data_IF_564930231773
#
_entry.id   IF_564930231773
#
_cell.length_a   1.000
_cell.length_b   1.000
_cell.length_c   1.000
_cell.angle_alpha   90.00
_cell.angle_beta   90.00
_cell.angle_gamma   90.00
#
_symmetry.space_group_name_H-M   'P 1'
#
loop_
_entity.id
_entity.type
_entity.pdbx_description
1 polymer ?
#
# COMPACT_ATOMS: atom_id res chain seq x y z
N UNK A 1 48.49 -60.68 19.27
CA UNK A 1 48.09 -61.12 17.81
C UNK A 1 46.84 -60.46 17.56
N UNK A 2 46.85 -59.38 16.68
CA UNK A 2 45.93 -57.85 17.49
C UNK A 2 45.71 -57.94 15.17
N UNK A 3 45.00 -58.06 14.53
CA UNK A 3 44.87 -57.77 12.88
C UNK A 3 44.31 -56.60 12.85
N UNK A 4 45.09 -55.71 12.29
CA UNK A 4 44.94 -53.95 11.70
C UNK A 4 43.57 -54.57 10.31
N UNK A 5 42.71 -53.85 10.34
CA UNK A 5 42.27 -53.83 8.73
C UNK A 5 42.37 -52.39 8.47
N UNK A 6 42.44 -52.40 7.04
CA UNK A 6 42.96 -50.82 6.80
C UNK A 6 41.24 -50.01 6.22
N UNK A 7 41.50 -48.93 6.38
CA UNK A 7 40.40 -47.87 6.41
C UNK A 7 40.63 -47.44 4.73
N UNK A 8 39.23 -47.95 4.22
CA UNK A 8 39.07 -46.88 2.62
C UNK A 8 39.19 -45.67 2.43
N UNK A 9 40.10 -44.86 1.95
CA UNK A 9 39.14 -43.77 1.78
C UNK A 9 38.32 -43.33 0.58
N UNK A 10 37.22 -42.94 1.02
CA UNK A 10 36.22 -42.74 -0.25
C UNK A 10 36.45 -41.35 -0.62
N UNK A 11 36.90 -41.18 -1.84
CA UNK A 11 37.13 -39.75 -2.32
C UNK A 11 35.79 -39.68 -2.42
N UNK A 12 34.95 -38.62 -2.26
CA UNK A 12 33.95 -37.95 -2.73
C UNK A 12 34.04 -36.89 -3.63
N UNK A 13 33.75 -37.07 -4.64
CA UNK A 13 34.25 -35.66 -5.76
C UNK A 13 33.10 -35.07 -6.14
N UNK A 14 32.97 -33.29 -5.23
CA UNK A 14 32.02 -32.66 -4.85
C UNK A 14 32.27 -32.33 -6.92
N UNK A 15 30.55 -32.26 -7.51
CA UNK A 15 30.62 -31.91 -8.46
C UNK A 15 29.40 -30.50 -8.19
N UNK A 16 30.12 -29.29 -8.55
CA UNK A 16 29.83 -27.96 -8.21
C UNK A 16 28.53 -27.62 -9.13
N UNK A 17 27.06 -28.11 -9.21
CA UNK A 17 26.35 -27.31 -9.84
C UNK A 17 25.94 -26.04 -9.68
N UNK A 18 26.23 -24.97 -10.56
CA UNK A 18 25.74 -23.73 -10.56
C UNK A 18 24.43 -23.32 -10.64
N UNK A 19 23.49 -23.54 -9.75
CA UNK A 19 22.05 -23.31 -10.33
C UNK A 19 21.64 -21.51 -10.79
N UNK A 20 22.03 -21.09 -11.88
CA UNK A 20 21.88 -19.88 -12.43
C UNK A 20 19.95 -20.49 -12.14
N UNK A 21 19.99 -19.13 -11.20
CA UNK A 21 18.64 -18.94 -10.74
C UNK A 21 17.99 -17.89 -11.65
N UNK A 22 17.56 -18.10 -12.67
CA UNK A 22 16.68 -16.94 -13.89
C UNK A 22 15.32 -17.36 -13.07
N UNK A 23 14.82 -15.73 -12.76
CA UNK A 23 13.22 -15.53 -12.57
C UNK A 23 12.47 -16.13 -13.42
N UNK A 24 11.81 -16.78 -13.09
CA UNK A 24 10.51 -17.55 -14.21
C UNK A 24 9.75 -16.68 -13.91
N UNK A 25 9.46 -15.28 -14.28
CA UNK A 25 8.34 -14.26 -14.05
C UNK A 25 7.58 -14.96 -15.49
N UNK A 26 6.87 -15.97 -15.11
CA UNK A 26 5.55 -16.53 -16.37
C UNK A 26 4.82 -15.55 -16.01
N UNK A 27 4.47 -14.79 -16.95
CA UNK A 27 3.16 -13.85 -17.13
C UNK A 27 2.71 -14.15 -18.31
N UNK A 28 1.39 -15.15 -17.06
CA UNK A 28 0.03 -15.99 -18.14
C UNK A 28 -0.52 -14.51 -18.57
N UNK A 29 0.16 -14.00 -19.63
CA UNK A 29 -0.46 -12.82 -20.79
C UNK A 29 -0.71 -14.00 -22.01
N UNK A 30 -1.84 -14.43 -21.53
CA UNK A 30 -2.55 -14.94 -22.99
C UNK A 30 -2.97 -13.49 -23.78
N UNK A 31 -2.39 -13.59 -24.70
CA UNK A 31 -2.13 -12.70 -25.53
C UNK A 31 -3.71 -12.90 -26.95
N UNK A 32 -4.36 -12.01 -26.08
CA UNK A 32 -5.29 -12.60 -27.33
C UNK A 32 -4.76 -11.70 -28.93
N UNK A 33 -4.63 -12.87 -29.97
CA UNK A 33 -4.48 -12.89 -31.14
C UNK A 33 -4.70 -11.62 -31.94
N UNK A 34 -4.54 -10.49 -31.02
CA UNK A 34 -5.17 -9.50 -32.30
C UNK A 34 -4.05 -8.39 -32.67
N UNK A 35 -3.16 -8.26 -33.70
CA UNK A 35 -1.78 -7.66 -34.03
C UNK A 35 -2.27 -6.56 -34.72
N UNK A 36 -3.06 -5.78 -33.39
CA UNK A 36 -3.29 -4.49 -33.42
C UNK A 36 -2.19 -3.81 -32.69
N UNK A 37 -1.07 -3.69 -33.33
CA UNK A 37 -0.46 -2.28 -32.90
C UNK A 37 -1.20 -1.13 -32.15
N UNK A 38 -1.09 -1.20 -31.11
CA UNK A 38 -1.69 0.33 -29.86
C UNK A 38 -0.99 1.16 -30.99
N UNK A 39 -1.71 2.15 -31.58
CA UNK A 39 -1.47 3.25 -32.37
C UNK A 39 -0.92 4.34 -31.07
N UNK A 40 0.26 5.40 -31.09
CA UNK A 40 -0.04 6.45 -30.41
C UNK A 40 -1.31 7.06 -30.05
N UNK A 41 -2.05 7.23 -31.09
CA UNK A 41 -3.51 7.70 -30.87
C UNK A 41 -4.21 7.10 -29.82
N UNK A 42 -4.29 5.46 -29.82
CA UNK A 42 -4.78 4.88 -28.80
C UNK A 42 -4.25 5.14 -27.22
N UNK A 43 -3.15 5.49 -27.19
CA UNK A 43 -2.74 5.93 -25.60
C UNK A 43 -3.40 7.64 -25.41
N UNK A 44 -3.20 8.28 -26.10
CA UNK A 44 -3.76 9.72 -26.24
C UNK A 44 -5.41 9.98 -25.29
N UNK A 45 -6.24 8.89 -26.23
CA UNK A 45 -7.50 8.93 -25.91
C UNK A 45 -7.86 8.08 -24.20
N UNK A 46 -6.37 7.78 -23.65
CA UNK A 46 -6.39 7.18 -22.49
C UNK A 46 -5.58 7.54 -21.40
N UNK A 47 -5.18 9.03 -21.89
CA UNK A 47 -4.43 9.52 -20.63
C UNK A 47 -5.33 9.98 -19.38
N UNK A 48 -3.93 10.31 -18.60
CA UNK A 48 -4.17 10.48 -17.39
C UNK A 48 -3.17 11.47 -16.97
N UNK A 49 -3.16 12.99 -17.18
CA UNK A 49 -2.03 14.20 -17.36
C UNK A 49 -1.70 13.87 -16.08
N UNK A 50 0.34 14.01 -16.05
CA UNK A 50 0.85 14.49 -16.91
C UNK A 50 1.78 13.03 -17.52
N UNK A 51 1.74 12.04 -16.85
CA UNK A 51 2.23 10.69 -17.72
C UNK A 51 1.42 9.27 -17.16
N UNK A 52 0.09 9.58 -16.58
CA UNK A 52 -0.55 8.25 -16.44
C UNK A 52 -1.82 8.10 -17.54
N UNK A 53 -1.90 7.00 -18.19
CA UNK A 53 -2.85 5.99 -18.54
C UNK A 53 -4.09 5.15 -17.98
N UNK A 54 -5.09 5.54 -18.23
CA UNK A 54 -5.98 4.71 -18.05
C UNK A 54 -6.05 3.26 -18.71
N UNK A 55 -6.07 2.12 -18.11
CA UNK A 55 -5.89 0.86 -18.70
C UNK A 55 -7.64 0.33 -18.82
N UNK A 56 -8.11 -0.10 -17.70
CA UNK A 56 -9.28 -1.30 -17.34
C UNK A 56 -9.57 -0.16 -15.92
N UNK A 57 -10.80 -0.48 -15.63
CA UNK A 57 -11.38 -0.57 -14.37
C UNK A 57 -12.34 -1.83 -14.52
N UNK A 58 -12.34 -2.74 -12.99
CA UNK A 58 -13.36 -3.83 -12.84
C UNK A 58 -14.54 -3.35 -11.53
N UNK A 59 -15.52 -3.30 -11.47
CA UNK A 59 -16.35 -3.71 -10.13
C UNK A 59 -16.71 -4.83 -10.07
N UNK A 60 -16.08 -6.24 -10.12
CA UNK A 60 -16.38 -7.16 -10.38
C UNK A 60 -16.40 -7.78 -8.52
N UNK A 61 -15.75 -7.52 -7.99
CA UNK A 61 -15.70 -7.60 -6.46
C UNK A 61 -16.91 -6.75 -5.93
N UNK A 62 -17.63 -5.53 -6.55
CA UNK A 62 -18.90 -4.56 -5.84
C UNK A 62 -19.73 -5.49 -5.31
N UNK A 63 -20.20 -5.28 -3.94
CA UNK A 63 -20.72 -5.93 -3.28
C UNK A 63 -21.17 -7.23 -3.51
N UNK A 64 -19.43 -8.28 -3.38
CA UNK A 64 -19.99 -9.66 -3.87
C UNK A 64 -20.26 -9.99 -2.30
N UNK A 65 -20.58 -11.12 -2.07
CA UNK A 65 -20.92 -11.70 -1.03
C UNK A 65 -20.32 -13.50 -1.31
N UNK A 66 -19.13 -14.10 -0.79
CA UNK A 66 -18.14 -15.15 -0.84
C UNK A 66 -18.24 -16.00 0.62
N UNK A 67 -19.31 -16.95 0.06
CA UNK A 67 -19.21 -17.99 1.43
C UNK A 67 -20.24 -17.62 2.72
N UNK A 68 -20.90 -16.61 2.12
CA UNK A 68 -21.71 -15.64 3.25
C UNK A 68 -21.46 -14.75 4.06
N UNK A 69 -20.02 -14.28 3.37
CA UNK A 69 -18.74 -13.32 4.27
C UNK A 69 -19.19 -12.20 2.83
N UNK A 70 -19.65 -10.76 3.24
CA UNK A 70 -19.67 -9.44 2.49
C UNK A 70 -18.28 -8.99 2.31
N UNK A 71 -17.78 -9.21 1.22
CA UNK A 71 -16.39 -8.21 0.37
C UNK A 71 -16.89 -6.80 0.05
N UNK A 72 -15.91 -5.29 1.47
CA UNK A 72 -16.04 -4.58 0.82
C UNK A 72 -14.85 -3.80 1.72
N UNK A 73 -14.90 -2.67 1.95
CA UNK A 73 -13.78 -1.88 3.00
C UNK A 73 -12.55 -1.93 2.41
N UNK A 74 -11.67 -2.52 1.04
CA UNK A 74 -11.07 -2.55 0.92
C UNK A 74 -9.37 -1.85 0.62
N UNK A 75 -8.65 -1.42 2.23
CA UNK A 75 -8.07 0.10 2.21
C UNK A 75 -6.87 -0.27 1.65
N UNK A 76 -6.46 -1.62 0.83
CA UNK A 76 -4.94 -1.73 0.48
C UNK A 76 -4.57 -2.82 -0.62
N UNK A 77 -3.76 -2.99 -1.05
CA UNK A 77 -3.36 -3.78 -2.08
C UNK A 77 -1.86 -4.01 -2.50
N UNK A 78 -1.49 -5.24 -1.56
CA UNK A 78 -0.40 -6.38 -2.20
C UNK A 78 -0.20 -7.43 -2.86
N UNK A 79 0.72 -7.73 -3.73
CA UNK A 79 0.81 -9.12 -4.07
C UNK A 79 1.58 -10.19 -3.07
N UNK A 80 0.62 -11.44 -2.43
CA UNK A 80 1.21 -12.24 -1.77
C UNK A 80 1.87 -13.22 -3.04
N UNK A 81 3.02 -13.41 -2.89
CA UNK A 81 3.97 -14.35 -4.02
C UNK A 81 3.46 -15.73 -3.62
N UNK A 82 3.62 -16.16 -2.57
CA UNK A 82 3.65 -17.35 -1.77
C UNK A 82 1.47 -17.87 -1.72
N UNK A 83 0.72 -17.18 -1.40
CA UNK A 83 -0.26 -17.78 -2.32
C UNK A 83 -1.04 -17.59 -3.62
N UNK A 84 0.37 -16.91 -4.34
CA UNK A 84 0.19 -16.38 -5.89
C UNK A 84 -1.26 -15.67 -6.18
N UNK A 85 -1.14 -14.47 -5.43
CA UNK A 85 -2.72 -13.78 -4.72
C UNK A 85 -2.24 -12.12 -4.32
N UNK A 86 -3.18 -11.80 -4.99
CA UNK A 86 -3.36 -10.30 -4.49
C UNK A 86 -4.03 -10.46 -3.67
N UNK A 87 -3.63 -8.90 -2.21
CA UNK A 87 -4.39 -9.30 -1.26
C UNK A 87 -4.61 -7.71 -0.82
N UNK A 88 -5.97 -7.84 0.48
CA UNK A 88 -5.89 -6.46 0.64
C UNK A 88 -6.69 -6.48 2.05
N UNK A 89 -6.40 -5.99 3.02
CA UNK A 89 -6.44 -5.80 4.36
C UNK A 89 -8.24 -4.81 4.04
N UNK A 90 -9.19 -4.95 4.81
CA UNK A 90 -10.61 -4.55 5.27
C UNK A 90 -10.63 -3.61 6.45
N UNK A 91 -10.92 -2.35 5.91
CA UNK A 91 -11.16 -1.51 6.88
C UNK A 91 -12.67 -1.57 8.30
N UNK A 92 -12.33 -0.96 8.97
CA UNK A 92 -13.33 -1.74 10.06
C UNK A 92 -14.63 -1.72 9.68
N UNK A 93 -15.53 -2.40 10.12
CA UNK A 93 -17.04 -2.58 9.92
C UNK A 93 -17.41 -3.54 11.19
N UNK A 94 -17.52 -2.44 12.13
CA UNK A 94 -18.09 -2.67 13.49
C UNK A 94 -17.60 -3.70 14.04
N UNK A 95 -18.72 -4.98 14.30
CA UNK A 95 -18.09 -5.99 15.17
C UNK A 95 -17.22 -7.43 14.20
N UNK A 96 -17.30 -6.79 13.08
CA UNK A 96 -17.20 -8.10 11.90
C UNK A 96 -15.67 -8.49 12.27
N UNK A 97 -15.29 -9.37 12.27
CA UNK A 97 -13.94 -9.67 12.40
C UNK A 97 -12.53 -9.08 11.21
N UNK A 98 -12.03 -8.64 11.60
CA UNK A 98 -10.85 -7.98 10.98
C UNK A 98 -10.29 -8.46 10.48
N UNK A 99 -10.17 -8.81 8.89
CA UNK A 99 -9.66 -10.00 7.65
C UNK A 99 -9.09 -9.35 6.34
N UNK A 100 -8.02 -10.50 5.67
CA UNK A 100 -7.66 -9.82 4.77
C UNK A 100 -8.42 -11.18 3.40
N UNK A 101 -8.51 -10.26 2.32
CA UNK A 101 -8.97 -11.31 1.49
C UNK A 101 -7.78 -11.46 0.10
N UNK A 102 -8.22 -12.51 -0.68
CA UNK A 102 -7.38 -12.65 -1.64
C UNK A 102 -8.25 -12.81 -2.92
N UNK A 103 -7.36 -12.19 -3.98
CA UNK A 103 -8.04 -12.48 -5.31
C UNK A 103 -6.92 -12.83 -6.16
N UNK A 104 -7.39 -12.63 -7.68
CA UNK A 104 -6.75 -12.93 -8.65
C UNK A 104 -6.88 -11.87 -9.65
N UNK A 105 -5.80 -11.75 -10.60
CA UNK A 105 -6.39 -11.18 -11.95
C UNK A 105 -6.97 -9.46 -11.72
N UNK A 106 -6.29 -8.65 -11.46
CA UNK A 106 -6.58 -7.13 -10.70
C UNK A 106 -7.73 -6.80 -12.28
N UNK A 107 -7.26 -7.03 -13.74
CA UNK A 107 -8.42 -6.72 -14.93
C UNK A 107 -9.89 -7.18 -14.65
N UNK A 108 -10.00 -8.16 -14.03
CA UNK A 108 -11.10 -9.00 -13.83
C UNK A 108 -11.15 -9.84 -12.17
N UNK A 109 -11.12 -9.34 -11.09
CA UNK A 109 -10.86 -9.77 -9.94
C UNK A 109 -11.51 -10.96 -9.37
N UNK A 110 -11.06 -12.12 -8.70
CA UNK A 110 -11.69 -12.92 -8.36
C UNK A 110 -11.40 -13.54 -6.63
N UNK A 111 -12.16 -13.57 -5.72
CA UNK A 111 -11.75 -13.93 -4.84
C UNK A 111 -10.96 -15.72 -4.96
N UNK A 112 -10.40 -15.93 -4.39
CA UNK A 112 -9.33 -17.61 -4.65
C UNK A 112 -9.66 -18.23 -2.97
N UNK A 113 -10.19 -17.63 -1.95
CA UNK A 113 -10.68 -18.15 -1.03
C UNK A 113 -10.67 -17.74 0.13
N UNK A 114 -11.40 -18.12 1.45
CA UNK A 114 -11.72 -17.41 2.54
C UNK A 114 -11.07 -16.68 3.23
N UNK A 115 -11.63 -15.62 3.55
CA UNK A 115 -10.53 -14.37 4.31
C UNK A 115 -9.77 -14.79 5.00
N UNK A 116 -8.54 -14.45 5.36
CA UNK A 116 -7.67 -14.53 6.56
C UNK A 116 -8.24 -13.49 7.66
N UNK A 117 -8.74 -14.34 9.02
CA UNK A 117 -9.46 -13.38 10.15
C UNK A 117 -7.80 -12.84 10.53
N UNK A 118 -7.77 -11.78 10.70
CA UNK A 118 -6.85 -11.40 12.33
C UNK A 118 -6.61 -11.71 13.07
N UNK A 119 -5.99 -11.99 14.26
CA UNK A 119 -6.29 -12.02 15.64
C UNK A 119 -5.20 -11.85 16.29
N UNK A 120 -5.44 -11.27 18.01
CA UNK A 120 -4.81 -11.07 18.81
C UNK A 120 -3.44 -12.14 18.93
N UNK A 121 -2.30 -11.69 20.07
CA UNK A 121 -1.34 -13.14 20.36
C UNK A 121 -2.35 -14.12 20.94
N UNK A 122 -3.00 -14.09 21.75
CA UNK A 122 -4.34 -14.67 22.58
C UNK A 122 -5.12 -15.58 21.47
N UNK A 123 -5.37 -15.62 20.42
CA UNK A 123 -6.16 -16.19 19.49
C UNK A 123 -7.03 -15.60 19.11
N UNK A 124 -8.14 -14.76 19.83
CA UNK A 124 -9.32 -13.53 19.97
C UNK A 124 -9.18 -12.61 18.47
N UNK A 125 -10.12 -12.97 18.18
CA UNK A 125 -9.93 -12.30 16.60
C UNK A 125 -9.87 -10.53 17.24
N UNK A 126 -9.52 -9.63 16.04
CA UNK A 126 -9.44 -8.15 15.93
C UNK A 126 -10.89 -8.24 15.33
N UNK A 127 -11.26 -7.09 15.61
CA UNK A 127 -12.65 -6.67 14.95
C UNK A 127 -12.66 -5.30 14.36
N UNK A 128 -13.73 -4.54 13.92
CA UNK A 128 -13.65 -3.00 13.31
C UNK A 128 -13.64 -1.93 15.28
N UNK A 129 -14.03 -2.76 16.25
CA UNK A 129 -13.95 -1.99 17.80
C UNK A 129 -12.61 -1.35 17.92
N UNK A 130 -11.54 -2.35 17.70
CA UNK A 130 -10.07 -2.24 17.81
C UNK A 130 -8.95 -2.38 16.72
N UNK A 131 -9.49 -2.12 15.62
CA UNK A 131 -8.43 -2.34 14.57
C UNK A 131 -9.12 -1.68 13.47
N UNK A 132 -8.70 -0.82 12.99
CA UNK A 132 -9.07 0.01 11.57
C UNK A 132 -8.00 -0.20 10.68
N UNK A 133 -8.45 -1.54 9.89
CA UNK A 133 -6.86 -1.57 8.97
C UNK A 133 -7.03 -1.09 7.51
N UNK A 134 -5.67 -0.41 7.38
CA UNK A 134 -5.38 0.71 6.24
C UNK A 134 -4.46 -0.31 5.53
N UNK A 135 -3.24 0.15 5.30
CA UNK A 135 -2.12 -0.06 4.80
C UNK A 135 -1.55 -1.35 5.11
N UNK A 136 -1.36 -2.46 4.21
CA UNK A 136 -0.91 -4.17 3.86
C UNK A 136 0.42 -3.85 2.80
N UNK A 137 1.62 -4.46 3.48
CA UNK A 137 2.44 -5.41 3.28
C UNK A 137 2.93 -6.62 3.05
N UNK A 138 3.49 -7.24 2.34
CA UNK A 138 4.06 -8.40 2.46
C UNK A 138 5.11 -7.97 2.78
N UNK A 139 5.79 -9.43 4.23
CA UNK A 139 7.14 -8.88 4.38
C UNK A 139 7.67 -10.51 3.77
N UNK A 140 9.46 -10.40 3.40
CA UNK A 140 10.00 -10.91 2.92
C UNK A 140 10.31 -12.55 2.91
N UNK A 141 9.01 -13.03 4.28
CA UNK A 141 8.90 -14.30 4.49
C UNK A 141 8.00 -14.83 4.85
N UNK A 142 6.91 -13.95 4.17
CA UNK A 142 5.63 -14.04 3.73
C UNK A 142 4.13 -13.52 4.88
N UNK A 143 4.27 -12.90 5.99
CA UNK A 143 3.94 -12.58 7.07
C UNK A 143 3.54 -10.86 6.34
N UNK A 144 2.30 -10.79 7.10
CA UNK A 144 1.21 -9.50 6.39
C UNK A 144 2.06 -8.71 7.84
N UNK A 145 2.16 -7.42 6.99
CA UNK A 145 2.38 -6.22 7.83
C UNK A 145 0.74 -5.66 7.70
N UNK A 146 0.28 -4.97 8.95
CA UNK A 146 -0.70 -3.99 8.94
C UNK A 146 -0.69 -3.08 9.84
N UNK A 147 -1.18 -1.70 8.98
CA UNK A 147 -1.15 -0.39 10.20
C UNK A 147 -2.78 -0.63 10.32
N UNK A 148 -2.68 0.72 11.57
CA UNK A 148 -4.23 0.99 11.70
C UNK A 148 -4.47 1.88 12.14
N UNK A 149 -5.82 2.58 12.63
CA UNK A 149 -5.82 4.02 12.64
C UNK A 149 -6.46 3.92 13.96
N UNK A 150 -7.82 2.98 14.33
CA UNK A 150 -8.52 3.26 15.75
C UNK A 150 -6.97 3.73 16.85
N UNK A 151 -6.46 2.42 16.86
CA UNK A 151 -4.88 2.42 17.76
C UNK A 151 -4.20 2.75 17.09
N UNK A 152 -3.54 3.58 16.84
CA UNK A 152 -2.17 4.12 15.82
C UNK A 152 -1.11 2.88 15.42
N UNK A 153 -1.17 2.14 15.09
CA UNK A 153 -0.18 0.62 15.41
C UNK A 153 -0.06 0.41 13.90
N UNK A 154 1.47 -0.40 13.69
CA UNK A 154 1.55 -1.30 12.58
C UNK A 154 2.13 -3.02 13.25
N UNK A 155 1.07 -3.46 12.93
CA UNK A 155 1.08 -5.31 13.50
C UNK A 155 1.83 -5.87 12.18
N UNK A 156 2.81 -6.93 12.55
CA UNK A 156 3.14 -7.99 12.18
C UNK A 156 1.67 -9.30 12.50
N UNK A 157 1.35 -10.45 11.26
CA UNK A 157 0.43 -11.11 11.68
C UNK A 157 1.70 -11.93 10.86
N UNK A 158 1.25 -13.49 11.25
CA UNK A 158 1.93 -14.69 10.75
C UNK A 158 0.60 -15.10 9.25
N UNK A 159 1.10 -16.17 9.11
CA UNK A 159 0.51 -16.77 7.73
C UNK A 159 -0.95 -17.25 8.57
N UNK A 160 -0.96 -17.53 9.24
CA UNK A 160 -2.67 -17.86 10.12
C UNK A 160 -3.05 -16.76 10.71
N UNK A 161 -2.76 -15.77 10.47
CA UNK A 161 -3.57 -14.20 10.70
C UNK A 161 -3.15 -14.21 12.40
N UNK A 162 -2.56 -14.86 12.80
CA UNK A 162 -1.88 -14.44 14.31
C UNK A 162 -1.07 -14.00 14.06
N UNK A 163 -1.24 -12.64 15.13
CA UNK A 163 -0.34 -11.29 15.63
C UNK A 163 1.26 -11.58 16.30
N UNK A 164 2.24 -11.48 15.76
CA UNK A 164 3.59 -11.89 16.23
C UNK A 164 4.17 -10.65 16.81
N UNK A 165 4.35 -9.31 16.72
CA UNK A 165 4.97 -8.42 16.74
C UNK A 165 4.27 -7.42 16.48
N UNK A 166 4.55 -5.89 17.13
CA UNK A 166 4.10 -4.72 16.60
C UNK A 166 5.44 -3.90 16.32
N UNK A 167 5.69 -2.67 15.47
CA UNK A 167 6.46 -1.93 15.28
C UNK A 167 6.34 -0.90 16.43
N UNK A 168 7.26 0.09 16.66
CA UNK A 168 7.39 0.95 17.56
C UNK A 168 6.52 2.09 17.16
N UNK A 169 5.91 2.78 17.76
CA UNK A 169 5.14 4.12 17.16
C UNK A 169 5.66 4.85 18.04
N UNK A 170 6.16 6.67 17.83
CA UNK A 170 6.47 7.52 19.01
C UNK A 170 5.31 8.24 18.97
N UNK A 171 5.27 8.55 20.31
CA UNK A 171 4.07 8.71 21.11
C UNK A 171 3.26 9.85 20.82
N UNK A 172 3.70 10.69 19.71
CA UNK A 172 3.11 11.88 19.21
C UNK A 172 2.52 11.36 18.12
N UNK A 173 2.43 10.28 17.45
CA UNK A 173 1.32 9.67 16.63
C UNK A 173 -0.03 9.10 17.05
N UNK A 174 0.19 8.84 18.85
CA UNK A 174 -1.14 8.61 19.25
C UNK A 174 -2.34 9.52 19.12
N UNK A 175 -3.08 9.63 19.09
CA UNK A 175 -4.57 10.12 18.60
C UNK A 175 -4.57 11.30 20.20
N UNK A 176 -4.66 12.48 19.55
CA UNK A 176 -5.30 13.67 20.46
C UNK A 176 -6.23 13.33 21.59
N UNK A 177 -5.46 13.75 22.79
CA UNK A 177 -6.37 13.41 24.32
C UNK A 177 -6.25 11.62 24.47
N UNK A 178 -5.95 10.86 23.71
CA UNK A 178 -5.75 9.83 24.38
C UNK A 178 -4.41 9.02 25.21
N UNK A 179 -3.23 10.42 24.38
CA UNK A 179 -1.95 10.25 25.73
C UNK A 179 -1.51 11.28 25.90
N UNK A 180 -0.86 11.75 26.64
CA UNK A 180 -0.66 13.02 27.02
C UNK A 180 0.24 13.90 25.72
N UNK A 181 1.14 13.20 25.21
CA UNK A 181 1.98 13.73 24.20
C UNK A 181 0.92 13.57 22.45
N UNK A 182 -0.22 12.83 22.14
CA UNK A 182 -0.51 12.31 21.16
C UNK A 182 -1.28 13.58 20.68
N UNK A 183 -0.56 13.93 19.10
CA UNK A 183 -1.38 14.92 18.33
C UNK A 183 -1.51 14.77 17.05
N UNK A 184 -2.27 13.41 16.54
CA UNK A 184 -2.99 12.31 15.25
C UNK A 184 -4.32 12.88 15.60
N UNK A 185 -4.83 13.47 14.57
CA UNK A 185 -6.54 13.32 14.26
C UNK A 185 -7.02 11.79 14.30
N UNK A 186 -7.78 11.79 15.27
CA UNK A 186 -8.82 10.12 15.04
C UNK A 186 -9.01 10.07 13.40
N UNK A 187 -9.28 9.22 13.21
CA UNK A 187 -9.81 8.50 11.58
C UNK A 187 -8.63 9.08 10.72
N UNK A 188 -7.27 9.33 10.73
CA UNK A 188 -6.32 10.28 10.08
C UNK A 188 -4.99 10.12 10.20
N UNK A 189 -4.65 8.95 10.68
CA UNK A 189 -3.41 8.22 11.64
C UNK A 189 -2.35 7.31 10.45
N UNK A 190 -2.19 6.23 10.82
CA UNK A 190 -1.32 5.32 9.69
C UNK A 190 -2.04 4.93 8.75
N UNK A 191 -1.74 5.15 7.50
CA UNK A 191 -2.66 4.93 6.73
C UNK A 191 -1.79 4.06 5.42
N UNK A 192 -1.12 4.72 4.31
CA UNK A 192 -0.32 4.09 3.73
C UNK A 192 0.75 2.78 3.93
N UNK A 193 1.31 1.98 3.56
CA UNK A 193 2.19 0.96 4.42
C UNK A 193 2.84 0.46 2.78
N UNK A 194 4.50 0.36 2.76
CA UNK A 194 4.92 -0.25 1.92
C UNK A 194 6.21 -0.53 2.26
N UNK A 195 6.63 -1.56 1.40
CA UNK A 195 8.28 -2.14 1.86
C UNK A 195 8.95 -2.13 0.82
N UNK A 196 10.27 -1.73 0.42
CA UNK A 196 11.17 -1.42 0.24
C UNK A 196 11.54 -2.41 -1.16
N UNK A 197 11.99 -2.61 -1.77
CA UNK A 197 12.36 -3.30 -2.79
C UNK A 197 13.44 -4.27 -2.33
N UNK A 198 14.02 -4.07 -1.54
CA UNK A 198 15.02 -4.54 -1.01
C UNK A 198 14.49 -5.46 0.42
N UNK A 199 13.56 -5.32 0.45
CA UNK A 199 12.74 -5.93 1.79
C UNK A 199 13.21 -6.01 3.29
N UNK A 200 14.12 -4.62 3.60
CA UNK A 200 14.48 -4.39 4.34
C UNK A 200 14.22 -2.99 5.37
N UNK A 201 13.23 -2.12 4.63
CA UNK A 201 12.99 -0.94 4.60
C UNK A 201 11.46 -1.18 4.83
N UNK A 202 10.57 -0.44 5.74
CA UNK A 202 9.69 0.01 5.81
C UNK A 202 8.91 1.05 5.58
N UNK A 203 7.88 1.86 4.91
CA UNK A 203 7.57 2.83 5.19
C UNK A 203 5.92 2.93 5.32
N UNK A 204 5.66 3.70 5.99
CA UNK A 204 4.21 4.45 6.38
C UNK A 204 4.32 5.37 6.69
N UNK A 205 3.14 6.24 5.72
CA UNK A 205 2.38 7.20 5.81
C UNK A 205 1.37 7.61 6.66
N UNK A 206 1.27 9.26 7.38
CA UNK A 206 0.01 9.28 8.32
C UNK A 206 -0.55 9.95 6.88
N UNK A 207 -2.18 9.63 7.11
CA UNK A 207 -3.10 10.52 6.10
C UNK A 207 -3.16 11.74 6.32
N UNK A 208 -3.25 12.28 7.63
CA UNK A 208 -3.55 13.46 8.35
C UNK A 208 -2.10 13.65 8.96
N UNK A 209 -2.40 15.44 8.82
CA UNK A 209 -1.43 15.91 9.73
C UNK A 209 -1.27 16.36 11.21
N UNK A 210 0.04 15.72 11.67
CA UNK A 210 -0.26 15.99 13.57
C UNK A 210 -0.51 17.56 13.68
N UNK A 211 -1.19 17.62 14.44
CA UNK A 211 -1.30 18.86 15.16
C UNK A 211 0.04 20.03 15.30
N UNK A 212 0.85 19.48 15.85
CA UNK A 212 1.99 19.83 16.35
C UNK A 212 2.71 20.13 14.76
N UNK A 213 2.56 20.10 13.39
CA UNK A 213 2.94 20.02 12.56
C UNK A 213 1.97 20.88 11.56
N UNK A 214 0.74 21.64 12.14
CA UNK A 214 -0.28 22.72 11.29
C UNK A 214 0.79 24.17 11.65
N UNK A 215 0.55 24.66 10.97
CA UNK A 215 1.19 26.22 10.95
C UNK A 215 0.32 26.77 11.80
N UNK A 216 1.10 28.23 12.56
CA UNK A 216 -0.08 29.17 13.08
C UNK A 216 -1.29 29.61 12.15
N UNK A 217 -1.06 29.20 10.69
CA UNK A 217 -2.09 30.21 10.22
C UNK A 217 -3.25 28.95 9.36
N UNK A 218 -3.18 27.86 10.15
CA UNK A 218 -3.57 26.60 9.85
C UNK A 218 -3.43 25.49 8.83
N UNK A 219 -2.17 25.77 7.65
CA UNK A 219 -1.63 25.13 7.21
C UNK A 219 -1.64 23.88 7.51
N UNK A 220 -2.39 22.50 7.11
CA UNK A 220 -2.14 21.02 7.44
C UNK A 220 -1.26 20.02 6.41
N UNK A 221 -1.06 20.79 5.54
CA UNK A 221 -0.27 20.09 4.62
C UNK A 221 1.21 19.73 4.60
N UNK A 222 1.56 19.36 5.88
CA UNK A 222 2.68 18.86 6.60
C UNK A 222 2.60 17.41 6.78
N UNK A 223 2.86 16.34 6.37
CA UNK A 223 2.40 14.82 6.65
C UNK A 223 3.94 14.32 7.32
N UNK A 224 4.23 13.36 8.09
CA UNK A 224 5.10 12.21 8.46
C UNK A 224 5.02 10.92 8.29
N UNK A 225 5.98 10.42 7.27
CA UNK A 225 6.32 9.09 6.95
C UNK A 225 7.47 8.48 8.61
N UNK A 226 6.96 7.47 8.38
CA UNK A 226 7.76 6.45 9.55
C UNK A 226 8.55 5.34 8.66
N UNK A 227 9.85 5.27 8.81
CA UNK A 227 10.75 4.77 7.97
C UNK A 227 11.37 3.69 9.25
N UNK A 228 11.30 2.29 9.30
CA UNK A 228 12.12 1.68 9.71
C UNK A 228 12.73 0.33 8.62
N UNK A 229 14.05 0.29 9.35
CA UNK A 229 15.13 -0.38 8.97
C UNK A 229 14.99 -1.90 9.63
N UNK A 230 15.44 -3.06 9.16
CA UNK A 230 15.45 -4.47 9.47
C UNK A 230 16.53 -4.09 9.92
N UNK A 231 16.92 -5.15 11.35
CA UNK A 231 18.45 -4.85 11.91
C UNK A 231 18.80 -6.30 10.99
N UNK A 232 19.98 -6.21 11.71
CA UNK A 232 20.88 -7.62 11.59
C UNK A 232 20.12 -9.12 12.19
N UNK A 233 19.47 -8.58 13.45
CA UNK A 233 18.95 -9.53 14.34
C UNK A 233 17.31 -10.22 14.05
N UNK A 234 16.57 -9.66 12.60
CA UNK A 234 15.83 -9.45 12.02
C UNK A 234 14.43 -8.62 12.79
N UNK A 235 14.75 -7.57 13.91
CA UNK A 235 13.94 -6.69 14.42
C UNK A 235 13.97 -5.46 13.56
N UNK A 236 12.51 -5.26 13.47
CA UNK A 236 12.34 -3.73 13.00
C UNK A 236 12.30 -2.38 13.79
N UNK A 237 13.13 -1.54 13.41
CA UNK A 237 13.77 -0.66 13.97
C UNK A 237 13.13 0.86 13.51
N UNK A 238 12.80 1.92 13.81
CA UNK A 238 12.29 3.48 13.53
C UNK A 238 13.58 3.99 13.74
N UNK A 239 14.01 4.34 12.36
CA UNK A 239 15.21 4.99 12.65
C UNK A 239 15.47 6.24 11.67
N UNK A 240 14.25 7.04 11.19
CA UNK A 240 13.73 7.95 10.31
C UNK A 240 12.82 8.67 10.65
N UNK A 241 11.94 10.01 10.15
CA UNK A 241 10.75 10.16 9.52
C UNK A 241 11.18 11.23 8.55
N UNK A 242 9.98 11.37 7.26
CA UNK A 242 10.47 11.76 6.47
C UNK A 242 9.10 12.78 6.37
N UNK A 243 9.50 14.37 5.72
CA UNK A 243 8.89 14.79 5.41
C UNK A 243 8.33 15.33 4.48
N UNK A 244 6.41 15.06 4.23
CA UNK A 244 5.94 15.26 2.66
C UNK A 244 4.78 16.36 2.84
N UNK A 245 4.95 16.95 1.60
CA UNK A 245 3.70 18.16 1.91
C UNK A 245 2.76 17.80 0.56
N UNK A 246 1.40 17.52 0.99
CA UNK A 246 0.47 17.56 0.38
C UNK A 246 -0.04 18.64 -0.50
N UNK A 247 -0.56 18.65 -1.41
CA UNK A 247 -1.46 20.00 -2.00
C UNK A 247 -2.58 20.43 -0.89
N UNK A 248 -3.29 21.78 -1.27
CA UNK A 248 -4.23 22.20 0.37
C UNK A 248 -4.90 21.47 -0.19
N UNK A 249 -5.56 20.53 0.95
CA UNK A 249 -6.72 20.18 1.05
C UNK A 249 -6.79 18.54 0.73
N UNK A 250 -5.84 17.70 0.59
CA UNK A 250 -5.39 16.31 0.07
C UNK A 250 -4.92 16.02 1.94
N UNK A 251 -5.31 14.35 2.27
CA UNK A 251 -5.11 13.48 2.82
C UNK A 251 -4.36 12.24 1.65
N UNK A 252 -3.57 11.28 2.53
CA UNK A 252 -2.32 10.86 1.87
C UNK A 252 -3.13 9.21 2.21
N UNK A 253 -3.56 8.54 1.15
CA UNK A 253 -4.08 7.27 1.46
C UNK A 253 -3.49 5.76 1.41
N UNK A 254 -2.13 6.37 0.36
CA UNK A 254 -1.58 5.14 -0.39
C UNK A 254 -0.21 5.82 -0.28
N UNK A 255 0.99 4.77 -0.48
CA UNK A 255 2.44 4.99 -0.19
C UNK A 255 3.11 4.07 -1.22
N UNK A 256 3.34 3.69 -1.99
CA UNK A 256 4.27 2.89 -2.59
C UNK A 256 5.95 2.44 -2.98
N UNK A 257 6.46 2.00 -2.43
CA UNK A 257 7.82 1.80 -3.02
C UNK A 257 8.32 1.51 -4.08
N UNK A 258 9.08 2.09 -4.79
CA UNK A 258 9.25 1.54 -6.54
C UNK A 258 10.49 1.94 -6.93
N UNK A 259 11.45 1.31 -7.92
CA UNK A 259 12.87 1.32 -8.07
C UNK A 259 13.62 1.33 -6.96
N UNK A 260 14.42 2.14 -7.02
CA UNK A 260 15.30 1.76 -5.66
C UNK A 260 15.15 2.14 -4.40
N UNK A 261 14.99 4.28 -4.48
CA UNK A 261 14.74 4.79 -3.21
C UNK A 261 13.74 5.62 -3.80
N UNK A 262 12.36 5.29 -4.50
CA UNK A 262 11.61 5.94 -4.90
C UNK A 262 10.14 5.66 -4.65
N UNK A 263 8.95 6.54 -3.98
CA UNK A 263 7.95 6.50 -3.89
C UNK A 263 6.81 6.95 -4.33
N UNK A 264 5.83 6.00 -4.73
CA UNK A 264 4.12 6.74 -5.49
C UNK A 264 3.64 6.98 -4.59
N UNK A 265 3.29 8.37 -4.46
CA UNK A 265 2.09 8.70 -2.79
C UNK A 265 0.85 9.41 -3.90
N UNK A 266 0.06 8.28 -3.32
CA UNK A 266 -1.53 8.75 -3.58
C UNK A 266 -1.80 9.94 -2.96
N UNK A 267 -2.23 10.96 -3.20
CA UNK A 267 -3.05 12.48 -2.63
C UNK A 267 -4.51 12.14 -3.11
N UNK A 268 -5.17 12.09 -2.01
CA UNK A 268 -6.93 12.06 -2.51
C UNK A 268 -7.31 13.12 -1.38
N UNK A 269 -8.87 13.89 -1.85
CA UNK A 269 -9.35 14.53 -1.16
C UNK A 269 -11.32 14.27 -1.92
N UNK A 270 -11.93 14.64 -0.84
CA UNK A 270 -13.49 14.50 -1.06
C UNK A 270 -14.24 15.73 -0.61
N UNK A 271 -15.29 15.91 -1.73
CA UNK A 271 -16.45 17.09 -1.58
C UNK A 271 -17.47 16.31 -1.80
N UNK A 272 -18.60 16.86 -1.42
CA UNK A 272 -19.68 16.34 -1.45
C UNK A 272 -20.86 16.80 -2.50
N UNK A 273 -20.23 18.02 -3.32
CA UNK A 273 -20.06 18.62 -4.37
C UNK A 273 -20.18 18.40 -5.72
N UNK A 274 -18.36 17.63 -5.26
CA UNK A 274 -17.50 17.27 -6.87
C UNK A 274 -17.00 16.04 -6.28
N UNK A 275 -17.70 15.06 -5.22
CA UNK A 275 -17.10 13.74 -5.50
C UNK A 275 -15.30 13.81 -4.69
N UNK A 276 -14.85 12.66 -5.16
CA UNK A 276 -13.49 12.37 -5.34
C UNK A 276 -12.81 12.58 -6.06
N UNK A 277 -11.25 13.16 -5.85
CA UNK A 277 -9.87 13.84 -6.50
C UNK A 277 -8.90 13.00 -6.19
N UNK A 278 -8.39 12.48 -6.72
CA UNK A 278 -6.83 11.87 -6.57
C UNK A 278 -6.23 11.94 -7.79
N UNK A 279 -4.68 11.85 -7.11
CA UNK A 279 -3.60 12.70 -7.89
C UNK A 279 -2.44 11.74 -7.73
N UNK A 280 -1.46 11.00 -8.58
CA UNK A 280 -0.26 10.08 -8.43
C UNK A 280 1.16 11.05 -7.71
N UNK A 281 1.26 10.79 -6.93
CA UNK A 281 2.32 11.86 -7.12
C UNK A 281 4.16 10.92 -6.95
N UNK A 282 4.99 10.95 -8.06
CA UNK A 282 6.59 10.44 -7.43
C UNK A 282 7.55 11.43 -6.83
N UNK A 283 8.50 10.53 -5.91
CA UNK A 283 9.27 10.83 -5.04
C UNK A 283 10.37 9.99 -4.86
N UNK A 284 11.66 10.91 -5.64
CA UNK A 284 12.64 10.53 -5.93
C UNK A 284 13.61 10.63 -4.45
N UNK A 285 15.12 9.48 -4.41
CA UNK A 285 16.39 9.49 -3.67
C UNK A 285 15.34 9.72 -1.87
N UNK A 286 14.04 8.78 -1.47
CA UNK A 286 13.77 8.79 -0.81
C UNK A 286 14.38 8.39 0.79
N UNK A 287 15.48 7.71 0.49
CA UNK A 287 16.32 7.05 1.16
C UNK A 287 17.38 8.01 1.67
N UNK A 288 17.71 9.21 0.95
CA UNK A 288 18.75 10.47 1.41
C UNK A 288 17.77 11.32 2.03
N UNK A 289 16.39 11.14 2.59
CA UNK A 289 15.51 12.58 2.73
C UNK A 289 16.18 12.79 4.27
N UNK A 290 16.02 14.08 4.72
CA UNK A 290 16.54 14.19 5.96
C UNK A 290 15.77 13.76 6.70
N UNK A 291 16.10 13.55 7.93
CA UNK A 291 15.65 12.98 9.24
C UNK A 291 15.11 14.01 9.58
N UNK A 292 13.91 13.91 9.90
CA UNK A 292 12.85 15.08 10.66
C UNK A 292 12.30 14.71 11.92
N UNK A 293 12.98 13.35 12.55
CA UNK A 293 12.28 12.82 13.98
C UNK A 293 12.24 14.04 15.21
N UNK A 294 13.44 14.64 15.28
CA UNK A 294 13.87 15.58 15.85
C UNK A 294 13.00 17.07 15.55
N UNK A 295 12.47 17.52 14.37
CA UNK A 295 11.76 18.16 14.21
C UNK A 295 10.36 18.68 14.79
N UNK A 296 10.15 19.27 15.49
CA UNK A 296 9.13 19.96 16.09
C UNK A 296 7.76 20.49 15.71
N UNK A 297 7.90 21.00 14.62
CA UNK A 297 6.53 21.15 14.15
C UNK A 297 7.07 21.51 12.20
N UNK A 298 6.59 20.49 11.59
CA UNK A 298 7.20 20.95 10.20
C UNK A 298 6.93 21.82 9.00
N UNK A 299 5.61 22.99 9.33
CA UNK A 299 5.80 23.81 8.70
C UNK A 299 6.59 24.82 9.44
N UNK A 300 7.70 24.64 10.17
CA UNK A 300 8.62 25.48 10.53
C UNK A 300 9.76 24.86 9.77
N UNK A 301 10.23 23.64 9.59
CA UNK A 301 11.41 23.07 8.87
C UNK A 301 11.75 23.90 7.36
N UNK A 302 13.28 23.95 7.32
CA UNK A 302 13.55 24.31 6.36
C UNK A 302 13.20 23.32 5.07
N UNK A 303 12.75 24.04 3.87
CA UNK A 303 12.43 23.56 2.92
C UNK A 303 13.01 22.81 2.09
N UNK A 304 14.42 22.50 2.22
CA UNK A 304 15.43 21.50 1.98
C UNK A 304 14.81 20.03 2.86
N UNK A 305 14.28 20.34 3.56
CA UNK A 305 14.07 19.23 4.62
C UNK A 305 12.50 18.34 3.74
N UNK A 306 11.56 19.07 3.67
CA UNK A 306 10.87 18.22 2.71
C UNK A 306 10.74 17.80 1.43
N UNK A 307 10.69 16.24 1.08
CA UNK A 307 11.29 15.69 0.20
C UNK A 307 10.08 16.54 -1.19
N UNK A 308 10.78 16.76 -2.16
CA UNK A 308 10.35 17.07 -3.53
C UNK A 308 9.35 15.56 -4.36
N UNK A 309 8.03 16.66 -4.57
CA UNK A 309 7.69 15.70 -5.64
C UNK A 309 7.02 15.90 -6.77
N UNK A 310 6.47 14.91 -7.87
CA UNK A 310 6.33 15.18 -8.65
C UNK A 310 4.98 14.70 -9.17
N UNK A 311 3.85 15.41 -9.78
CA UNK A 311 2.88 15.01 -10.19
C UNK A 311 3.05 14.37 -11.12
N UNK A 312 2.84 12.65 -11.28
CA UNK A 312 2.79 11.81 -12.68
C UNK A 312 1.27 11.26 -12.85
N UNK A 313 0.27 11.36 -12.32
CA UNK A 313 -1.04 11.35 -12.88
C UNK A 313 -2.21 11.96 -12.00
N UNK A 314 -3.32 12.57 -12.55
CA UNK A 314 -4.35 13.27 -12.05
C UNK A 314 -5.74 12.29 -12.21
N UNK A 315 -6.26 11.27 -11.57
CA UNK A 315 -6.94 10.60 -12.00
C UNK A 315 -8.78 11.49 -12.43
N UNK A 316 -8.66 12.36 -12.27
CA UNK A 316 -10.12 13.36 -12.64
C UNK A 316 -9.78 13.35 -13.95
N UNK A 317 -8.75 13.45 -14.59
CA UNK A 317 -8.63 13.72 -16.02
C UNK A 317 -8.06 12.60 -16.90
N UNK A 318 -8.36 11.35 -15.91
CA UNK A 318 -9.14 10.33 -16.45
C UNK A 318 -9.83 10.28 -17.81
N UNK A 319 -9.82 9.64 -18.80
CA UNK A 319 -11.29 8.73 -19.41
C UNK A 319 -11.82 8.16 -18.46
N UNK A 320 -13.50 8.54 -18.68
CA UNK A 320 -14.33 7.71 -17.88
C UNK A 320 -14.19 6.46 -18.24
N UNK A 321 -13.90 5.86 -19.52
CA UNK A 321 -13.59 4.18 -19.74
C UNK A 321 -15.50 3.75 -19.78
N UNK A 322 -16.32 3.87 -19.60
CA UNK A 322 -17.67 4.09 -19.20
C UNK A 322 -18.15 3.67 -18.06
N UNK A 323 -17.03 3.75 -16.83
CA UNK A 323 -17.10 3.97 -15.73
C UNK A 323 -19.22 4.36 -15.38
N UNK A 324 -19.70 3.35 -14.71
CA UNK A 324 -21.06 4.08 -13.58
C UNK A 324 -20.65 4.57 -12.67
N UNK A 325 -21.13 5.89 -12.05
CA UNK A 325 -21.09 6.46 -11.08
C UNK A 325 -22.32 5.61 -10.04
N UNK A 326 -21.90 5.46 -8.57
CA UNK A 326 -23.69 5.63 -8.06
C UNK A 326 -23.83 6.76 -6.90
N UNK A 327 -22.80 8.41 -6.91
CA UNK A 327 -23.17 9.07 -6.18
C UNK A 327 -22.57 10.06 -7.17
N UNK A 328 -22.51 11.60 -6.71
CA UNK A 328 -21.51 12.94 -7.25
C UNK A 328 -19.99 12.61 -7.51
N UNK A 329 -19.31 12.45 -8.72
CA UNK A 329 -18.26 12.55 -9.12
C UNK A 329 -17.86 13.32 -10.47
N UNK A 330 -16.61 14.00 -10.09
CA UNK A 330 -16.18 14.53 -11.49
C UNK A 330 -15.81 14.08 -12.34
N UNK A 331 -15.34 12.78 -11.88
CA UNK A 331 -15.26 11.34 -12.93
C UNK A 331 -15.40 10.37 -12.70
N UNK A 332 -16.73 9.81 -13.36
CA UNK A 332 -17.48 8.27 -12.85
C UNK A 332 -16.28 6.99 -12.58
N UNK A 333 -15.64 7.15 -12.73
CA UNK A 333 -14.15 6.31 -12.81
C UNK A 333 -13.86 6.18 -11.41
N UNK A 334 -13.92 7.92 -10.94
CA UNK A 334 -13.32 7.69 -9.43
C UNK A 334 -14.39 6.87 -8.29
N UNK A 335 -13.51 7.05 -7.38
CA UNK A 335 -14.37 5.86 -6.42
C UNK A 335 -13.16 6.60 -4.94
N UNK A 336 -13.53 6.27 -3.76
CA UNK A 336 -12.82 6.39 -2.56
C UNK A 336 -11.33 4.98 -3.04
N UNK A 337 -10.27 5.27 -3.65
CA UNK A 337 -9.36 4.43 -3.87
C UNK A 337 -8.15 4.62 -2.38
N UNK A 338 -7.88 3.34 -2.17
CA UNK A 338 -6.72 3.66 -0.88
C UNK A 338 -5.99 2.44 -0.98
N UNK A 339 -6.18 1.98 -1.56
CA UNK A 339 -4.86 0.65 -1.94
C UNK A 339 -4.89 1.11 -3.42
N UNK A 340 -3.15 0.44 -3.61
CA UNK A 340 -2.62 0.87 -4.34
C UNK A 340 -1.07 -0.25 -4.61
N UNK A 341 -1.04 -1.11 -5.64
CA UNK A 341 0.16 -1.55 -6.01
C UNK A 341 0.66 -1.20 -7.13
N UNK A 342 2.38 -1.48 -7.28
CA UNK A 342 2.91 -1.10 -8.83
C UNK A 342 3.85 -2.74 -9.28
N UNK A 343 3.60 -2.94 -10.52
CA UNK A 343 4.48 -3.59 -11.09
C UNK A 343 5.08 -3.35 -12.32
N UNK A 344 6.50 -3.66 -11.57
CA UNK A 344 7.34 -2.43 -12.59
C UNK A 344 8.58 -2.02 -11.82
N UNK A 345 8.95 -0.59 -12.08
CA UNK A 345 9.78 0.50 -11.71
C UNK A 345 10.09 1.50 -12.50
N UNK A 346 10.82 2.23 -12.17
CA UNK A 346 11.49 3.55 -13.55
C UNK A 346 11.06 3.28 -14.64
N UNK A 347 10.51 4.18 -15.29
CA UNK A 347 10.08 3.76 -16.72
C UNK A 347 8.46 3.53 -16.56
N UNK A 348 7.88 2.79 -17.02
CA UNK A 348 6.59 2.83 -17.55
C UNK A 348 6.55 1.51 -16.82
N UNK A 349 5.59 1.83 -15.81
CA UNK A 349 4.73 0.75 -14.48
C UNK A 349 3.66 0.60 -14.91
N UNK A 350 3.17 -0.98 -14.21
CA UNK A 350 1.69 -0.92 -14.01
C UNK A 350 1.39 -0.48 -12.73
N UNK A 351 0.18 0.33 -12.71
CA UNK A 351 0.05 0.96 -11.34
C UNK A 351 -2.34 0.38 -11.27
N UNK A 352 -1.77 -0.22 -10.22
CA UNK A 352 -3.33 -0.45 -9.52
C UNK A 352 -4.09 -0.09 -8.66
N UNK A 353 -4.84 0.45 -8.40
CA UNK A 353 -5.52 1.25 -6.99
C UNK A 353 -7.17 0.07 -6.93
N UNK A 354 -7.22 0.13 -5.97
CA UNK A 354 -8.20 -0.43 -4.95
C UNK A 354 -9.45 0.64 -4.35
N UNK A 355 -10.86 0.68 -4.62
CA UNK A 355 -11.41 1.61 -3.61
C UNK A 355 -12.04 0.63 -2.46
N UNK A 356 -11.91 1.40 -1.14
CA UNK A 356 -12.71 0.99 -0.17
C UNK A 356 -14.42 1.73 -0.54
N UNK A 357 -14.98 0.60 -0.28
CA UNK A 357 -16.54 0.98 -0.43
C UNK A 357 -17.52 1.37 0.51
N UNK A 358 -16.49 1.49 2.01
CA UNK A 358 -17.39 1.78 3.36
C UNK A 358 -18.16 1.26 3.57
N UNK A 359 -18.54 -0.02 2.83
CA UNK A 359 -20.16 -1.12 2.89
C UNK A 359 -20.86 0.07 2.59
N UNK A 360 -20.85 0.98 1.88
CA UNK A 360 -21.99 1.88 1.51
C UNK A 360 -22.60 1.65 0.36
N UNK A 361 -24.03 1.83 0.14
CA UNK A 361 -24.59 1.45 -1.01
C UNK A 361 -24.27 2.25 -2.33
N UNK A 362 -23.52 3.34 -2.02
CA UNK A 362 -23.47 4.75 -2.63
C UNK A 362 -21.91 4.46 -3.20
N UNK A 363 -21.10 3.54 -3.41
CA UNK A 363 -19.37 3.70 -3.51
C UNK A 363 -19.81 1.82 -4.05
N UNK A 364 -18.72 1.99 -4.90
CA UNK A 364 -18.17 1.07 -5.52
C UNK A 364 -16.98 0.52 -4.91
N UNK A 365 -16.88 -1.35 -4.65
CA UNK A 365 -15.22 -1.70 -4.70
C UNK A 365 -14.94 -2.10 -5.87
N UNK A 366 -14.03 -1.24 -6.40
CA UNK A 366 -13.78 -1.00 -8.01
C UNK A 366 -12.26 -1.32 -7.89
N UNK A 367 -11.92 -1.81 -8.92
CA UNK A 367 -10.20 -1.98 -9.47
C UNK A 367 -10.10 -1.17 -10.49
N UNK A 368 -8.94 -0.30 -10.51
CA UNK A 368 -8.74 0.71 -11.74
C UNK A 368 -7.42 0.30 -11.97
N UNK A 369 -7.33 0.35 -13.13
CA UNK A 369 -5.52 -0.43 -13.62
C UNK A 369 -4.88 0.94 -14.78
N UNK A 370 -4.05 1.35 -14.59
CA UNK A 370 -3.31 2.66 -15.30
C UNK A 370 -1.39 1.93 -15.73
N UNK A 371 -1.64 2.65 -16.69
CA UNK A 371 0.17 2.66 -16.91
C UNK A 371 0.82 3.59 -16.83
N UNK A 372 1.42 4.62 -15.85
CA UNK A 372 2.41 5.51 -15.23
C UNK A 372 3.68 5.56 -15.41
N UNK A 373 4.35 6.59 -16.37
CA UNK A 373 5.53 6.52 -16.79
C UNK A 373 6.31 7.66 -14.97
N UNK A 374 6.82 6.66 -14.43
CA UNK A 374 7.29 6.73 -13.25
C UNK A 374 8.87 7.40 -13.56
N UNK A 375 9.36 8.45 -12.56
CA UNK A 375 10.66 9.06 -13.18
C UNK A 375 12.14 7.80 -12.58
#
# INVERSE_FOLDING_TARGET
MALARPWLIATAAAASAALTLAPAVSANAQAATGTGRATVAGLASRACPPAGFAVSFSDSLDKLVYHGVELGGLSSLAYDARSAAWVSAVDNHGTDPARIWFFRNLAHPTVTRDPLVLRKPDGTAYDGTNSDNEGLAVLPDGDYLVSSETEPSIRIYGRDGVQKASLPIPARFAVTGTTPDGQATSNATLEGLTISRSGREIISSMEGALSGDVSASGDATFHRFLVYDQARTGTWQLTRQIAYRTETGNRIPEVQAYGKDSLLVEEAAFSTTAGNSEELYAVKNADSAPDVSNVANLSQAPAGDVVSKKLVANLVQCPTLGAPSRETQANPLLDNYEGMTIVGGPGLAAVSLISDDNFSATQFTRVLNLLVKLP
#
